data_IF_268138229069
#
_entry.id   IF_268138229069
#
_cell.length_a   1.000
_cell.length_b   1.000
_cell.length_c   1.000
_cell.angle_alpha   90.00
_cell.angle_beta   90.00
_cell.angle_gamma   90.00
#
_symmetry.space_group_name_H-M   'P 1'
#
loop_
_entity.id
_entity.type
_entity.pdbx_description
1 polymer ?
#
# COMPACT_ATOMS: atom_id res chain seq x y z
N UNK A 1 -21.40 9.83 -21.61
CA UNK A 1 -21.06 10.73 -21.03
C UNK A 1 -19.47 11.06 -21.72
N UNK A 2 -19.29 11.95 -21.79
CA UNK A 2 -17.47 12.20 -21.97
C UNK A 2 -17.13 13.43 -20.97
N UNK A 3 -16.12 13.20 -20.61
CA UNK A 3 -15.87 13.96 -19.13
C UNK A 3 -15.77 15.55 -19.21
N UNK A 4 -16.26 15.70 -18.06
CA UNK A 4 -16.00 17.37 -18.04
C UNK A 4 -14.59 18.00 -17.33
N UNK A 5 -13.86 18.77 -17.80
CA UNK A 5 -12.46 19.09 -17.47
C UNK A 5 -12.40 21.01 -15.81
N UNK A 6 -12.34 20.47 -14.89
CA UNK A 6 -12.45 21.94 -14.04
C UNK A 6 -11.19 22.23 -14.26
N UNK A 7 -11.05 23.37 -14.77
CA UNK A 7 -9.86 24.09 -14.37
C UNK A 7 -9.42 24.42 -13.02
N UNK A 8 -7.63 23.63 -12.63
CA UNK A 8 -7.57 23.38 -11.45
C UNK A 8 -6.57 25.09 -11.06
N UNK A 9 -6.90 25.29 -10.20
CA UNK A 9 -6.31 26.44 -9.39
C UNK A 9 -4.73 25.90 -8.23
N UNK A 10 -3.39 25.91 -8.81
CA UNK A 10 -2.97 25.12 -8.21
C UNK A 10 -1.62 24.64 -9.20
N UNK A 11 -0.66 23.36 -8.86
CA UNK A 11 -0.07 22.82 -9.53
C UNK A 11 -0.07 22.00 -11.08
N UNK A 12 -1.69 21.37 -10.92
CA UNK A 12 -2.24 21.02 -12.15
C UNK A 12 -3.21 21.45 -12.94
N UNK A 13 -3.35 22.20 -13.73
CA UNK A 13 -4.32 22.54 -14.75
C UNK A 13 -5.73 22.06 -14.69
N UNK A 14 -5.78 20.68 -14.66
CA UNK A 14 -6.99 20.26 -15.33
C UNK A 14 -7.33 18.83 -14.20
N UNK A 15 -9.00 18.53 -13.62
CA UNK A 15 -9.43 17.68 -12.88
C UNK A 15 -10.63 17.11 -14.05
N UNK A 16 -11.00 16.18 -13.21
CA UNK A 16 -12.14 15.32 -13.59
C UNK A 16 -13.44 15.46 -12.92
N UNK A 17 -12.96 15.53 -11.47
CA UNK A 17 -14.01 15.49 -10.32
C UNK A 17 -14.03 16.91 -9.84
N UNK A 18 -15.18 17.57 -9.03
CA UNK A 18 -14.91 19.16 -8.59
C UNK A 18 -14.47 18.45 -6.74
N UNK A 19 -13.76 19.36 -6.48
CA UNK A 19 -12.88 19.45 -5.59
C UNK A 19 -11.80 19.84 -5.18
N UNK A 20 -11.26 19.37 -3.78
CA UNK A 20 -9.95 19.83 -3.58
C UNK A 20 -8.81 19.58 -3.22
N UNK A 21 -8.01 19.05 -4.00
CA UNK A 21 -7.20 17.82 -3.83
C UNK A 21 -5.93 18.06 -2.81
N UNK A 22 -5.61 17.34 -2.18
CA UNK A 22 -4.72 17.70 -1.66
C UNK A 22 -3.19 16.41 -2.07
N UNK A 23 -2.51 17.18 -2.45
CA UNK A 23 -0.86 16.48 -3.09
C UNK A 23 -0.02 16.81 -2.19
N UNK A 24 0.87 15.37 -2.37
CA UNK A 24 2.51 15.43 -1.56
C UNK A 24 3.25 15.49 -2.51
N UNK A 25 4.42 16.54 -2.16
CA UNK A 25 5.70 16.73 -3.57
C UNK A 25 7.11 15.72 -2.55
N UNK A 26 7.51 15.08 -2.42
CA UNK A 26 8.65 14.40 -1.84
C UNK A 26 10.15 15.25 -2.30
N UNK A 27 10.89 16.03 -2.07
CA UNK A 27 11.68 16.11 -2.51
C UNK A 27 13.17 15.00 -2.66
N UNK A 28 13.75 14.83 -4.11
CA UNK A 28 14.65 13.88 -4.16
C UNK A 28 15.49 13.20 -3.66
N UNK A 29 16.11 14.21 -3.00
CA UNK A 29 17.32 13.71 -1.46
C UNK A 29 16.57 13.28 -0.18
N UNK A 30 15.45 13.10 -0.33
CA UNK A 30 14.72 12.60 0.89
C UNK A 30 13.53 11.24 0.25
N UNK A 31 13.86 10.72 -1.21
CA UNK A 31 13.16 9.69 -1.50
C UNK A 31 14.20 8.11 -0.69
N UNK A 32 15.12 8.05 -0.54
CA UNK A 32 16.07 7.44 0.20
C UNK A 32 15.38 6.47 1.38
N UNK A 33 14.98 7.67 2.22
CA UNK A 33 14.91 7.89 3.57
C UNK A 33 13.30 7.70 3.58
N UNK A 34 12.32 8.00 2.57
CA UNK A 34 11.37 7.59 2.47
C UNK A 34 10.96 6.28 2.05
N UNK A 35 11.35 5.78 1.19
CA UNK A 35 11.07 4.60 0.50
C UNK A 35 11.92 3.49 2.01
N UNK A 36 13.13 3.62 2.75
CA UNK A 36 13.27 3.20 4.22
C UNK A 36 12.29 3.22 4.82
N UNK A 37 11.02 4.02 5.51
CA UNK A 37 10.21 4.49 6.31
C UNK A 37 9.12 3.33 5.56
N UNK A 38 8.88 3.79 4.65
CA UNK A 38 7.73 2.77 3.83
C UNK A 38 7.72 1.37 3.49
N UNK A 39 9.56 1.37 3.78
CA UNK A 39 10.11 -0.56 4.52
C UNK A 39 9.49 -0.68 5.50
N UNK A 40 9.92 -0.39 6.27
CA UNK A 40 9.52 -0.46 7.42
C UNK A 40 8.67 -0.57 8.57
N UNK A 41 7.71 0.29 7.41
CA UNK A 41 6.29 0.06 8.11
C UNK A 41 5.69 -1.21 7.63
N UNK A 42 6.05 -1.49 5.96
CA UNK A 42 5.60 -2.61 5.65
C UNK A 42 6.05 -3.86 6.13
N UNK A 43 7.15 -4.15 6.36
CA UNK A 43 8.31 -4.99 7.63
C UNK A 43 7.13 -5.10 8.99
N UNK A 44 7.00 -4.19 9.42
CA UNK A 44 6.11 -3.90 10.93
C UNK A 44 4.47 -4.26 10.77
N UNK A 45 4.26 -3.95 9.54
CA UNK A 45 2.60 -4.81 9.71
C UNK A 45 2.39 -5.70 8.93
N UNK A 46 3.24 -6.36 8.22
CA UNK A 46 3.13 -7.49 7.60
C UNK A 46 3.39 -8.89 8.39
N UNK A 47 4.83 -8.68 8.88
CA UNK A 47 5.70 -9.15 10.10
C UNK A 47 5.34 -9.43 10.83
N UNK A 48 4.92 -8.50 11.70
CA UNK A 48 5.01 -8.39 13.01
C UNK A 48 3.09 -8.29 13.48
N UNK A 49 2.71 -8.63 12.47
CA UNK A 49 1.13 -8.59 12.82
C UNK A 49 0.32 -7.34 13.42
N UNK A 50 0.98 -6.25 13.69
CA UNK A 50 0.33 -4.87 14.30
C UNK A 50 -0.34 -4.04 13.69
N UNK A 51 -0.77 -4.40 12.81
CA UNK A 51 -1.49 -4.15 10.86
C UNK A 51 -2.98 -3.03 11.04
N UNK A 52 -3.51 -2.82 12.50
CA UNK A 52 -4.68 -1.86 12.68
C UNK A 52 -4.30 -0.17 13.34
N UNK A 53 -3.62 0.06 14.19
CA UNK A 53 -3.38 0.74 14.87
C UNK A 53 -2.22 1.59 14.90
N UNK A 54 -1.12 1.47 14.07
CA UNK A 54 -0.15 2.27 13.47
C UNK A 54 0.06 2.57 12.29
N UNK A 55 0.81 3.97 11.91
CA UNK A 55 0.57 4.38 10.98
C UNK A 55 0.79 3.96 9.57
N UNK A 56 -0.47 3.93 8.48
CA UNK A 56 -0.69 3.25 7.29
C UNK A 56 0.71 3.54 6.99
N UNK A 57 0.93 2.46 5.53
CA UNK A 57 2.00 2.88 4.50
C UNK A 57 2.03 4.25 3.68
N UNK A 58 0.28 4.89 3.40
CA UNK A 58 0.33 5.84 2.93
C UNK A 58 0.61 6.64 3.96
N UNK A 59 0.15 7.00 4.94
CA UNK A 59 0.78 7.87 6.37
C UNK A 59 2.26 8.08 6.25
N UNK A 60 2.88 6.50 6.34
CA UNK A 60 4.36 6.87 6.47
C UNK A 60 4.90 7.51 5.39
N UNK A 61 4.59 7.22 4.07
CA UNK A 61 4.89 7.66 2.73
C UNK A 61 4.40 9.10 3.13
N UNK A 62 3.56 9.85 3.00
CA UNK A 62 3.29 11.35 3.52
C UNK A 62 4.01 12.05 4.31
N UNK A 63 5.00 11.85 5.54
CA UNK A 63 5.12 11.84 6.55
C UNK A 63 6.73 12.98 6.27
N UNK A 64 6.80 12.80 5.05
CA UNK A 64 8.16 13.45 4.66
C UNK A 64 7.83 14.35 3.07
N UNK A 65 6.55 14.32 3.04
CA UNK A 65 6.10 15.35 1.57
C UNK A 65 5.21 16.44 2.14
N UNK A 66 6.09 17.16 1.38
CA UNK A 66 5.30 18.65 1.42
C UNK A 66 3.79 18.33 1.01
N UNK A 67 2.88 19.02 1.79
CA UNK A 67 1.64 19.02 1.12
C UNK A 67 1.16 20.12 0.67
N UNK A 68 0.61 20.45 -0.79
CA UNK A 68 -0.33 21.53 -1.01
C UNK A 68 -1.24 21.01 -1.75
N UNK A 69 -2.21 22.23 -2.03
CA UNK A 69 -3.60 22.20 -2.51
C UNK A 69 -3.65 22.46 -3.87
N UNK A 70 -4.39 21.38 -4.53
CA UNK A 70 -4.70 22.26 -5.60
C UNK A 70 -6.37 22.05 -6.05
N UNK A 71 -7.05 23.71 -6.08
CA UNK A 71 -8.43 23.66 -5.91
C UNK A 71 -8.75 23.56 -7.12
N UNK A 72 -9.89 22.56 -7.56
CA UNK A 72 -10.79 22.88 -8.81
C UNK A 72 -12.18 22.45 -8.23
N UNK A 73 -12.50 23.10 -7.69
CA UNK A 73 -13.68 23.42 -6.61
C UNK A 73 -15.27 23.22 -7.88
N UNK A 74 -15.07 23.84 -8.81
CA UNK A 74 -16.23 23.71 -10.04
C UNK A 74 -16.42 25.25 -9.76
N UNK A 75 -16.42 25.99 -9.29
CA UNK A 75 -16.64 27.53 -9.11
C UNK A 75 -15.75 28.32 -10.28
N UNK A 76 -14.53 28.20 -11.02
CA UNK A 76 -14.12 28.64 -12.09
C UNK A 76 -14.28 28.15 -13.48
N UNK A 77 -13.26 27.86 -14.49
CA UNK A 77 -13.69 27.88 -15.57
C UNK A 77 -13.77 26.17 -15.96
N UNK A 78 -15.15 25.85 -16.46
CA UNK A 78 -15.38 24.26 -16.88
C UNK A 78 -14.77 23.72 -18.22
N UNK A 79 -14.41 22.90 -18.63
CA UNK A 79 -14.58 22.38 -20.53
C UNK A 79 -15.34 20.87 -20.02
N UNK A 80 -16.07 21.19 -21.01
CA UNK A 80 -16.99 19.70 -21.54
C UNK A 80 -18.03 20.19 -21.65
N UNK A 81 -18.82 18.75 -22.58
CA UNK A 81 -20.22 19.08 -22.47
C UNK A 81 -21.28 19.28 -22.07
N UNK A 82 -21.68 20.71 -22.61
CA UNK A 82 -22.92 21.03 -21.34
C UNK A 82 -22.50 22.58 -20.65
N UNK A 83 -21.06 22.41 -21.15
CA UNK A 83 -20.21 23.69 -20.18
C UNK A 83 -20.13 25.10 -21.19
N UNK A 84 -19.60 26.02 -20.89
CA UNK A 84 -19.13 27.18 -21.93
C UNK A 84 -18.52 26.98 -23.04
N UNK A 85 -17.15 26.10 -22.88
CA UNK A 85 -16.20 25.70 -23.53
C UNK A 85 -16.75 23.96 -23.64
N UNK A 86 -16.48 23.66 -25.21
CA UNK A 86 -16.71 22.38 -25.49
C UNK A 86 -15.28 21.89 -25.60
N UNK A 87 -15.10 20.73 -25.83
CA UNK A 87 -13.85 20.02 -25.99
C UNK A 87 -14.02 18.91 -27.28
N UNK A 88 -13.48 18.45 -28.13
CA UNK A 88 -13.29 17.36 -29.33
C UNK A 88 -12.03 16.08 -29.31
N UNK A 89 -11.91 15.24 -29.60
CA UNK A 89 -10.86 14.45 -29.02
C UNK A 89 -10.41 14.69 -30.60
N UNK A 90 -8.76 14.62 -30.47
CA UNK A 90 -8.08 14.95 -31.66
C UNK A 90 -7.40 13.19 -31.73
N UNK A 91 -7.48 12.39 -32.30
CA UNK A 91 -6.29 11.10 -32.43
C UNK A 91 -5.02 11.58 -33.08
N UNK A 92 -4.11 11.70 -31.81
CA UNK A 92 -2.48 11.48 -32.14
C UNK A 92 -1.91 10.36 -32.33
N UNK A 93 -0.65 10.00 -33.25
CA UNK A 93 -0.18 8.53 -33.50
C UNK A 93 1.22 9.05 -34.32
N UNK A 94 2.28 8.11 -34.65
CA UNK A 94 3.15 7.85 -34.81
C UNK A 94 3.49 8.60 -36.20
N UNK A 95 2.21 8.31 -37.28
CA UNK A 95 1.95 9.08 -38.25
C UNK A 95 2.38 11.03 -38.27
N UNK A 96 1.66 11.17 -37.24
CA UNK A 96 1.87 12.80 -36.76
C UNK A 96 3.37 12.99 -36.62
N UNK A 97 4.09 13.37 -37.68
CA UNK A 97 5.63 13.85 -37.44
C UNK A 97 6.34 14.25 -36.61
N UNK A 98 5.48 15.24 -36.45
CA UNK A 98 5.87 16.26 -35.09
C UNK A 98 6.12 15.51 -33.34
N UNK A 99 5.24 14.40 -33.18
CA UNK A 99 5.18 13.54 -32.18
C UNK A 99 6.47 12.47 -31.87
N UNK A 100 6.83 12.04 -33.25
CA UNK A 100 8.00 11.34 -32.88
C UNK A 100 9.40 12.30 -32.91
N UNK A 101 9.44 13.34 -33.19
CA UNK A 101 10.49 14.23 -33.45
C UNK A 101 10.53 15.01 -32.45
N UNK A 102 8.92 15.12 -31.27
CA UNK A 102 9.34 16.15 -30.03
C UNK A 102 9.73 15.55 -29.19
N UNK A 103 11.37 15.60 -28.83
CA UNK A 103 11.50 14.78 -27.33
C UNK A 103 11.85 15.51 -25.94
N UNK A 104 11.28 16.87 -26.33
CA UNK A 104 11.74 18.26 -25.50
C UNK A 104 10.69 18.36 -24.08
N UNK A 105 10.80 19.63 -23.59
CA UNK A 105 9.97 20.11 -22.14
C UNK A 105 9.09 21.44 -23.02
N UNK A 106 7.63 21.51 -22.75
CA UNK A 106 7.06 22.11 -23.64
C UNK A 106 7.40 23.81 -22.33
N UNK A 107 7.80 24.49 -23.01
CA UNK A 107 7.63 25.88 -21.49
C UNK A 107 9.23 25.96 -21.04
N UNK A 108 9.07 26.54 -19.36
CA UNK A 108 10.49 26.98 -19.00
C UNK A 108 10.41 25.12 -17.92
N UNK A 109 11.94 25.23 -18.23
CA UNK A 109 12.36 23.70 -17.41
C UNK A 109 13.34 24.51 -16.55
N UNK A 110 13.39 25.16 -15.34
CA UNK A 110 14.14 25.55 -14.48
C UNK A 110 15.32 24.77 -13.78
N UNK A 111 14.76 23.31 -13.81
CA UNK A 111 15.47 22.23 -13.63
C UNK A 111 15.76 22.48 -11.85
N UNK A 112 14.94 22.66 -11.32
CA UNK A 112 15.00 22.76 -10.02
C UNK A 112 14.98 21.88 -9.13
N UNK A 113 16.19 21.76 -7.75
CA UNK A 113 15.94 20.78 -7.07
C UNK A 113 15.09 19.82 -6.25
N UNK A 114 13.59 20.69 -6.55
CA UNK A 114 12.62 20.20 -5.70
C UNK A 114 11.37 19.47 -6.80
N UNK A 115 11.94 19.71 -8.09
CA UNK A 115 11.19 19.15 -9.10
C UNK A 115 10.07 20.29 -8.86
N UNK A 116 9.74 21.01 -8.05
CA UNK A 116 8.17 21.82 -8.45
C UNK A 116 7.94 22.89 -9.86
N UNK A 117 8.71 23.09 -10.77
CA UNK A 117 8.70 23.56 -11.58
C UNK A 117 9.44 22.89 -12.94
N UNK A 118 9.03 21.67 -13.28
CA UNK A 118 9.32 21.18 -14.16
C UNK A 118 8.41 21.17 -15.58
N UNK A 119 8.50 21.64 -16.62
CA UNK A 119 8.42 21.47 -17.96
C UNK A 119 6.82 20.32 -18.22
N UNK A 120 6.15 20.68 -18.88
CA UNK A 120 5.53 19.24 -19.11
C UNK A 120 6.76 19.00 -20.66
N UNK A 121 6.33 17.61 -20.11
CA UNK A 121 7.00 16.71 -21.83
C UNK A 121 5.63 16.26 -22.69
N UNK A 122 6.03 16.53 -23.83
CA UNK A 122 5.78 15.83 -24.97
C UNK A 122 4.16 14.66 -25.17
N UNK A 123 3.55 14.29 -26.53
CA UNK A 123 2.45 13.37 -25.85
C UNK A 123 2.87 11.99 -25.71
N UNK A 124 4.33 11.77 -26.81
CA UNK A 124 5.16 10.73 -26.93
C UNK A 124 6.14 10.06 -25.51
N UNK A 125 7.09 11.28 -25.34
CA UNK A 125 7.81 10.60 -24.59
C UNK A 125 7.90 11.32 -23.05
N UNK A 126 8.42 11.00 -21.94
CA UNK A 126 8.45 11.56 -20.65
C UNK A 126 9.49 12.62 -20.37
N UNK A 127 10.09 13.07 -19.52
CA UNK A 127 10.95 14.11 -19.43
C UNK A 127 12.11 13.17 -19.24
N UNK A 128 12.11 12.12 -19.28
CA UNK A 128 13.71 11.57 -18.82
C UNK A 128 14.32 10.83 -20.54
N UNK A 129 12.85 11.20 -21.48
CA UNK A 129 13.21 10.80 -22.62
C UNK A 129 12.97 9.16 -23.38
N UNK A 130 11.88 9.02 -21.99
CA UNK A 130 11.34 7.58 -22.61
C UNK A 130 10.37 7.70 -22.62
N UNK A 131 9.76 6.56 -23.51
CA UNK A 131 8.34 6.30 -24.48
C UNK A 131 7.52 6.16 -23.14
N UNK A 132 6.29 7.16 -23.07
CA UNK A 132 5.32 6.86 -22.79
C UNK A 132 4.41 5.47 -22.48
N UNK A 133 4.54 5.15 -21.32
CA UNK A 133 3.24 4.13 -21.21
C UNK A 133 2.01 3.73 -22.16
N UNK A 134 1.27 5.36 -21.63
CA UNK A 134 0.22 5.91 -22.38
C UNK A 134 0.68 6.03 -23.94
N UNK A 135 1.47 5.71 -24.53
CA UNK A 135 1.51 5.57 -26.07
C UNK A 135 1.95 4.19 -26.47
N UNK A 136 3.03 3.58 -26.07
CA UNK A 136 2.95 2.38 -26.25
C UNK A 136 1.98 1.23 -25.79
N UNK A 137 1.14 1.45 -25.01
CA UNK A 137 0.31 0.52 -24.04
C UNK A 137 -1.20 1.32 -23.56
N UNK A 138 -1.55 1.71 -24.15
CA UNK A 138 -2.76 2.81 -23.65
C UNK A 138 -3.31 2.01 -22.67
N UNK A 139 -3.80 0.81 -23.64
CA UNK A 139 -4.79 -0.38 -22.55
C UNK A 139 -4.30 -0.54 -21.18
N UNK A 140 -3.20 -1.17 -21.40
CA UNK A 140 -2.58 -0.98 -20.17
C UNK A 140 -2.20 -0.14 -19.10
N UNK A 141 -1.85 1.25 -19.76
CA UNK A 141 -1.96 2.26 -18.69
C UNK A 141 -3.14 2.89 -18.65
N UNK A 142 -4.17 2.41 -19.08
CA UNK A 142 -5.36 2.99 -18.31
C UNK A 142 -6.00 1.49 -17.74
N UNK A 143 -5.53 0.36 -17.53
CA UNK A 143 -5.73 -0.53 -16.75
C UNK A 143 -7.41 -1.22 -17.23
N UNK A 144 -7.06 -0.99 -18.64
CA UNK A 144 -8.36 -1.82 -19.34
C UNK A 144 -7.99 -2.89 -19.95
N UNK A 145 -6.87 -3.38 -20.07
CA UNK A 145 -6.27 -4.92 -20.25
C UNK A 145 -7.15 -5.95 -19.75
N UNK A 146 -7.51 -5.52 -18.32
CA UNK A 146 -8.60 -6.92 -17.52
C UNK A 146 -10.15 -6.80 -18.03
N UNK A 147 -10.41 -5.45 -19.03
CA UNK A 147 -11.63 -5.45 -18.99
C UNK A 147 -11.96 -5.86 -20.10
N UNK A 148 -13.25 -6.75 -20.45
CA UNK A 148 -13.33 -7.71 -21.86
C UNK A 148 -14.46 -5.90 -22.30
N UNK A 149 -14.75 -5.17 -23.61
CA UNK A 149 -15.51 -5.03 -24.11
C UNK A 149 -16.90 -5.22 -23.97
N UNK A 150 -17.88 -4.35 -23.57
CA UNK A 150 -18.84 -4.91 -22.96
C UNK A 150 -20.23 -5.61 -24.11
N UNK A 151 -19.71 -5.74 -25.65
CA UNK A 151 -20.17 -6.83 -26.73
C UNK A 151 -19.58 -7.73 -26.64
N UNK A 152 -18.59 -8.09 -25.66
CA UNK A 152 -17.97 -9.46 -25.97
C UNK A 152 -17.94 -10.07 -24.33
N UNK A 153 -18.08 -9.23 -23.28
CA UNK A 153 -18.27 -9.92 -22.07
C UNK A 153 -19.32 -11.12 -21.65
N UNK A 154 -20.20 -10.66 -22.30
CA UNK A 154 -21.06 -11.65 -22.22
C UNK A 154 -20.58 -12.95 -22.83
N UNK A 155 -20.16 -13.29 -23.76
CA UNK A 155 -19.68 -14.77 -24.39
C UNK A 155 -18.13 -14.71 -23.58
N UNK A 156 -17.58 -14.08 -23.31
CA UNK A 156 -16.07 -14.46 -22.60
C UNK A 156 -16.75 -14.35 -21.07
N UNK A 157 -17.72 -14.37 -20.50
CA UNK A 157 -18.34 -14.69 -18.66
C UNK A 157 -18.62 -16.23 -19.24
N UNK A 158 -19.28 -16.32 -20.68
CA UNK A 158 -20.08 -17.91 -20.88
C UNK A 158 -18.74 -18.52 -21.18
N UNK A 159 -17.08 -18.56 -21.57
CA UNK A 159 -16.59 -19.33 -21.50
C UNK A 159 -15.58 -19.43 -20.62
N UNK A 160 -16.04 -18.18 -19.64
CA UNK A 160 -15.06 -18.93 -18.26
C UNK A 160 -15.68 -19.70 -17.40
N UNK A 161 -16.99 -19.75 -17.19
CA UNK A 161 -17.55 -20.64 -16.38
C UNK A 161 -18.01 -22.01 -16.86
N UNK A 162 -17.89 -22.04 -18.61
CA UNK A 162 -17.33 -23.28 -18.32
C UNK A 162 -16.10 -23.87 -18.35
N UNK A 163 -15.17 -22.96 -18.49
CA UNK A 163 -13.82 -23.32 -18.09
C UNK A 163 -13.52 -24.04 -16.71
N UNK A 164 -14.46 -23.08 -15.96
CA UNK A 164 -14.36 -23.04 -13.86
C UNK A 164 -15.23 -24.38 -14.04
N UNK A 165 -16.76 -24.74 -14.94
CA UNK A 165 -16.56 -26.16 -14.46
C UNK A 165 -15.85 -27.36 -14.95
N UNK A 166 -14.61 -27.24 -16.13
CA UNK A 166 -14.38 -27.99 -16.54
C UNK A 166 -12.85 -28.38 -15.23
N UNK A 167 -12.50 -27.28 -14.79
CA UNK A 167 -11.51 -27.00 -13.73
C UNK A 167 -11.93 -28.25 -12.63
N UNK A 168 -13.31 -27.53 -12.16
CA UNK A 168 -14.40 -28.23 -10.55
C UNK A 168 -13.95 -29.56 -10.78
N UNK A 169 -14.23 -30.01 -11.98
CA UNK A 169 -14.34 -31.75 -12.05
C UNK A 169 -13.11 -32.26 -11.99
N UNK A 170 -11.99 -31.57 -12.88
CA UNK A 170 -11.06 -32.30 -12.67
C UNK A 170 -10.28 -32.04 -11.37
N UNK A 171 -10.70 -31.36 -10.73
CA UNK A 171 -9.68 -30.82 -8.92
C UNK A 171 -10.90 -32.21 -8.23
N UNK A 172 -12.09 -32.31 -8.49
CA UNK A 172 -12.67 -33.44 -8.24
C UNK A 172 -12.09 -34.58 -7.91
N UNK A 173 -12.14 -35.37 -9.38
CA UNK A 173 -11.51 -36.69 -9.74
C UNK A 173 -10.52 -36.37 -9.06
N UNK A 174 -9.08 -35.62 -8.51
CA UNK A 174 -7.86 -35.52 -7.84
C UNK A 174 -8.04 -35.36 -6.61
N UNK A 175 -8.47 -35.00 -5.76
CA UNK A 175 -9.06 -35.26 -4.69
C UNK A 175 -9.93 -36.86 -3.91
N UNK A 176 -10.52 -37.13 -5.11
CA UNK A 176 -10.85 -38.70 -4.87
C UNK A 176 -9.80 -39.28 -4.97
N UNK A 177 -9.00 -39.39 -6.09
CA UNK A 177 -7.45 -40.34 -6.31
C UNK A 177 -6.67 -39.92 -4.91
N UNK A 178 -6.30 -38.90 -4.50
CA UNK A 178 -5.46 -38.53 -3.60
C UNK A 178 -6.06 -39.30 -1.81
N UNK A 179 -7.07 -38.91 -2.35
CA UNK A 179 -8.20 -39.54 -0.76
C UNK A 179 -8.01 -40.76 -0.58
N UNK A 180 -7.92 -41.62 -1.72
CA UNK A 180 -7.76 -43.22 -1.76
C UNK A 180 -5.98 -43.32 -1.28
N UNK A 181 -5.11 -42.52 -1.91
CA UNK A 181 -3.75 -42.71 -1.17
C UNK A 181 -3.88 -42.62 0.39
N UNK A 182 -3.83 -41.40 0.44
CA UNK A 182 -4.15 -40.81 2.07
C UNK A 182 -4.63 -41.93 2.82
N UNK A 183 -5.88 -42.31 2.66
CA UNK A 183 -6.40 -43.80 3.10
C UNK A 183 -4.96 -44.81 3.28
N UNK A 184 -4.84 -45.36 2.12
CA UNK A 184 -3.75 -46.38 2.40
C UNK A 184 -2.61 -46.24 2.99
N UNK A 185 -1.56 -45.24 2.63
CA UNK A 185 -0.99 -44.81 3.23
C UNK A 185 -1.08 -44.71 5.20
N UNK A 186 -2.41 -44.16 5.32
CA UNK A 186 -3.29 -44.08 6.57
C UNK A 186 -3.28 -45.16 7.31
N UNK A 187 -3.29 -46.53 6.61
CA UNK A 187 -3.53 -48.20 7.08
C UNK A 187 -2.19 -48.20 7.24
N UNK A 188 -1.23 -48.15 6.29
CA UNK A 188 0.16 -48.44 6.44
C UNK A 188 0.75 -48.00 7.65
N UNK A 189 0.39 -46.53 7.99
CA UNK A 189 1.07 -45.65 9.22
C UNK A 189 0.73 -46.57 10.59
N UNK A 190 -0.65 -46.74 10.65
CA UNK A 190 -1.19 -47.28 11.85
C UNK A 190 -1.15 -48.92 11.63
N UNK A 191 -0.74 -49.37 10.58
CA UNK A 191 -0.40 -51.02 10.49
C UNK A 191 0.82 -51.52 11.39
N UNK A 192 2.03 -50.18 10.61
CA UNK A 192 3.27 -50.09 11.41
C UNK A 192 3.55 -49.79 12.73
N UNK A 193 2.39 -48.74 13.20
CA UNK A 193 2.49 -48.21 14.55
C UNK A 193 2.27 -49.34 15.67
N UNK A 194 1.07 -50.27 15.18
CA UNK A 194 0.74 -51.07 16.26
C UNK A 194 1.43 -52.81 16.22
N UNK A 195 2.38 -52.71 15.19
CA UNK A 195 3.46 -53.54 15.21
C UNK A 195 4.52 -52.93 16.00
N UNK A 196 4.32 -52.07 16.65
CA UNK A 196 5.71 -51.36 17.71
C UNK A 196 6.78 -51.03 16.87
N UNK A 197 6.54 -50.92 15.49
CA UNK A 197 7.77 -50.77 14.90
C UNK A 197 8.06 -49.25 14.75
N UNK A 198 9.10 -49.01 15.60
CA UNK A 198 9.52 -47.44 15.60
C UNK A 198 11.11 -47.54 15.27
N UNK A 199 11.31 -47.66 13.86
CA UNK A 199 12.09 -47.46 12.83
C UNK A 199 11.66 -46.25 11.78
N UNK A 200 12.84 -45.78 11.00
CA UNK A 200 13.27 -44.83 9.79
C UNK A 200 11.83 -44.62 8.88
N UNK A 201 11.56 -45.83 9.09
CA UNK A 201 10.27 -46.55 7.88
C UNK A 201 9.18 -46.39 8.27
N UNK A 202 8.41 -45.74 9.57
CA UNK A 202 7.53 -45.27 10.13
C UNK A 202 7.67 -44.25 10.07
N UNK A 203 8.50 -43.03 10.28
CA UNK A 203 8.89 -41.64 10.34
C UNK A 203 8.85 -41.73 8.79
N UNK A 204 9.74 -42.13 7.83
CA UNK A 204 9.19 -41.81 6.80
C UNK A 204 7.65 -41.85 6.01
N UNK A 205 7.00 -42.76 6.41
CA UNK A 205 5.50 -42.98 5.93
C UNK A 205 4.54 -41.95 6.67
N UNK A 206 4.94 -41.58 8.18
CA UNK A 206 4.41 -40.62 8.55
C UNK A 206 4.65 -39.10 7.74
N UNK A 207 5.90 -38.60 7.27
CA UNK A 207 6.13 -37.62 6.75
C UNK A 207 4.78 -37.48 4.97
N UNK A 208 5.40 -38.15 5.10
CA UNK A 208 4.25 -38.86 3.48
C UNK A 208 3.33 -38.68 3.80
N UNK A 209 2.65 -38.98 4.60
CA UNK A 209 1.45 -38.83 5.07
C UNK A 209 0.57 -37.25 5.64
N UNK A 210 1.30 -36.72 6.35
CA UNK A 210 1.54 -35.35 6.12
C UNK A 210 1.19 -34.32 5.08
N UNK A 211 2.45 -34.76 4.24
CA UNK A 211 2.42 -34.02 2.74
C UNK A 211 1.38 -34.49 2.21
N UNK A 212 0.76 -35.88 1.80
CA UNK A 212 -0.64 -36.06 1.07
C UNK A 212 -1.16 -35.33 1.71
N UNK A 213 -1.37 -35.20 2.70
CA UNK A 213 -2.96 -34.58 3.66
C UNK A 213 -2.51 -32.72 3.56
N UNK A 214 -1.51 -32.55 3.11
CA UNK A 214 -1.65 -31.09 2.75
C UNK A 214 -2.16 -30.79 1.55
N UNK A 215 -1.10 -31.85 0.61
CA UNK A 215 -2.06 -31.87 -0.95
C UNK A 215 -3.30 -31.55 -0.62
N UNK A 216 -3.96 -32.54 -0.26
CA UNK A 216 -5.40 -33.10 -0.41
C UNK A 216 -6.14 -31.91 0.03
N UNK A 217 -5.72 -30.94 1.45
CA UNK A 217 -6.37 -29.70 1.54
C UNK A 217 -6.22 -28.56 0.69
N UNK A 218 -5.38 -28.02 0.25
CA UNK A 218 -4.87 -27.68 -0.68
C UNK A 218 -5.87 -27.52 -2.03
N UNK A 219 -6.05 -28.79 -2.88
CA UNK A 219 -6.87 -28.96 -3.71
C UNK A 219 -8.52 -28.82 -3.04
N UNK A 220 -8.76 -29.65 -1.95
CA UNK A 220 -10.12 -29.20 -1.45
C UNK A 220 -10.21 -27.16 -1.45
N UNK A 221 -9.03 -26.49 -1.01
CA UNK A 221 -9.57 -24.77 -1.11
C UNK A 221 -9.60 -24.53 -2.21
N UNK A 222 -8.82 -25.15 -3.20
CA UNK A 222 -8.81 -24.48 -4.46
C UNK A 222 -10.11 -24.96 -5.11
N UNK A 223 -10.67 -26.15 -5.11
CA UNK A 223 -12.33 -26.75 -5.67
C UNK A 223 -13.20 -25.62 -4.76
N UNK A 224 -13.21 -24.98 -3.67
CA UNK A 224 -14.38 -24.41 -2.89
C UNK A 224 -14.02 -22.52 -3.40
N UNK A 225 -12.92 -22.67 -3.56
CA UNK A 225 -12.39 -21.13 -4.39
C UNK A 225 -12.79 -20.99 -5.41
N UNK A 226 -13.02 -22.05 -6.43
CA UNK A 226 -13.47 -21.95 -7.74
C UNK A 226 -15.20 -21.86 -7.65
N UNK A 227 -15.67 -22.60 -6.66
CA UNK A 227 -17.19 -22.85 -6.39
C UNK A 227 -17.47 -21.81 -6.22
N UNK A 228 -17.09 -20.83 -5.58
CA UNK A 228 -17.70 -19.53 -4.94
C UNK A 228 -16.88 -18.16 -6.23
N UNK A 229 -15.99 -18.93 -6.90
CA UNK A 229 -15.60 -17.81 -8.39
C UNK A 229 -16.94 -17.80 -8.98
N UNK A 230 -17.22 -19.18 -8.99
CA UNK A 230 -18.20 -19.81 -10.53
C UNK A 230 -19.68 -19.15 -9.94
N UNK A 231 -20.58 -19.01 -8.42
CA UNK A 231 -21.33 -18.38 -8.44
C UNK A 231 -21.27 -17.11 -8.46
N UNK A 232 -20.37 -16.31 -8.00
CA UNK A 232 -20.03 -14.99 -8.25
C UNK A 232 -19.93 -14.50 -9.31
N UNK A 233 -19.48 -15.22 -10.43
CA UNK A 233 -19.30 -15.06 -11.94
C UNK A 233 -21.11 -14.87 -12.87
N UNK A 234 -21.63 -15.90 -12.10
CA UNK A 234 -23.19 -16.21 -12.78
C UNK A 234 -24.12 -15.29 -11.98
N UNK A 235 -23.86 -14.67 -10.61
CA UNK A 235 -24.24 -13.41 -10.66
C UNK A 235 -24.27 -12.23 -11.23
N UNK A 236 -22.84 -12.00 -11.68
CA UNK A 236 -22.36 -10.80 -12.38
C UNK A 236 -23.05 -10.84 -14.00
N UNK A 237 -23.13 -12.72 -14.19
CA UNK A 237 -23.55 -12.60 -15.94
C UNK A 237 -24.79 -11.64 -15.87
N UNK A 238 -25.66 -12.28 -14.74
CA UNK A 238 -27.34 -11.77 -14.74
C UNK A 238 -27.23 -10.73 -14.54
N UNK A 239 -26.41 -9.46 -14.05
CA UNK A 239 -26.33 -7.98 -13.43
C UNK A 239 -26.15 -7.71 -15.29
N UNK A 240 -24.84 -8.46 -15.79
CA UNK A 240 -24.65 -7.39 -17.14
C UNK A 240 -25.70 -7.98 -18.53
N UNK A 241 -26.42 -9.13 -18.12
CA UNK A 241 -27.63 -9.33 -18.62
C UNK A 241 -28.67 -8.38 -18.68
N UNK A 242 -28.92 -7.79 -17.84
CA UNK A 242 -29.91 -6.59 -17.16
C UNK A 242 -29.49 -5.17 -17.46
N UNK A 243 -28.04 -5.37 -18.38
CA UNK A 243 -27.59 -4.37 -18.65
C UNK A 243 -26.37 -3.50 -17.45
N UNK A 244 -26.90 -3.83 -16.65
CA UNK A 244 -25.92 -3.19 -15.13
C UNK A 244 -24.52 -4.05 -15.23
N UNK A 245 -23.45 -3.03 -15.51
CA UNK A 245 -22.27 -3.45 -15.65
C UNK A 245 -21.53 -3.17 -14.99
N UNK A 246 -21.82 -2.68 -13.70
CA UNK A 246 -21.36 -1.78 -12.84
C UNK A 246 -20.49 -0.24 -13.17
N UNK A 247 -20.14 -0.13 -12.24
CA UNK A 247 -19.41 1.19 -12.59
C UNK A 247 -18.11 1.92 -13.27
N UNK A 248 -18.21 2.50 -14.33
CA UNK A 248 -17.30 2.25 -15.78
C UNK A 248 -16.04 2.32 -15.49
N UNK A 249 -15.46 2.93 -13.37
CA UNK A 249 -14.67 2.96 -13.26
C UNK A 249 -14.24 2.27 -12.32
N UNK A 250 -14.77 1.59 -12.12
CA UNK A 250 -14.10 0.34 -11.12
C UNK A 250 -13.10 -0.52 -11.51
N UNK A 251 -12.40 -0.43 -12.71
CA UNK A 251 -11.22 -0.94 -13.52
C UNK A 251 -10.11 -0.06 -12.56
N UNK A 252 -10.13 1.29 -12.09
CA UNK A 252 -8.98 1.71 -11.74
C UNK A 252 -8.56 1.23 -10.52
N UNK A 253 -7.83 1.33 -10.38
CA UNK A 253 -6.51 1.22 -8.96
C UNK A 253 -6.41 1.81 -7.96
N UNK A 254 -5.86 3.20 -8.74
CA UNK A 254 -5.58 4.48 -8.06
C UNK A 254 -6.25 5.74 -8.54
N UNK A 255 -7.53 5.76 -8.38
CA UNK A 255 -7.76 6.84 -8.30
C UNK A 255 -7.81 7.77 -7.34
N UNK A 256 -7.55 9.21 -7.77
CA UNK A 256 -6.93 10.55 -6.48
C UNK A 256 -8.29 10.98 -6.87
N UNK A 257 -9.46 10.72 -5.84
CA UNK A 257 -10.18 11.59 -5.97
C UNK A 257 -10.24 12.57 -5.05
N UNK A 258 -10.91 14.25 -4.94
CA UNK A 258 -10.84 15.08 -4.53
C UNK A 258 -10.99 14.83 -2.59
N UNK A 259 -10.19 15.52 -2.03
CA UNK A 259 -10.43 15.44 -0.20
C UNK A 259 -12.24 15.38 -0.18
N UNK A 260 -12.38 14.68 1.00
CA UNK A 260 -13.47 14.82 1.50
C UNK A 260 -13.82 15.69 2.00
N UNK A 261 -15.21 16.23 2.29
CA UNK A 261 -15.56 17.64 3.56
C UNK A 261 -15.16 17.63 4.82
N UNK A 262 -14.62 18.49 5.38
CA UNK A 262 -14.05 18.30 6.70
C UNK A 262 -15.27 17.92 7.20
N UNK A 263 -15.25 17.09 8.37
CA UNK A 263 -15.99 16.47 9.02
C UNK A 263 -16.48 17.58 10.25
N UNK A 264 -17.85 17.99 10.29
CA UNK A 264 -18.03 19.33 11.74
C UNK A 264 -17.14 19.17 12.60
N UNK A 265 -16.29 20.06 12.91
CA UNK A 265 -15.03 20.10 13.96
C UNK A 265 -16.10 20.21 15.38
N UNK A 266 -15.40 20.35 16.19
CA UNK A 266 -15.98 20.89 17.58
C UNK A 266 -15.26 22.31 17.91
N UNK A 267 -16.50 23.28 17.71
CA UNK A 267 -15.79 24.87 18.04
C UNK A 267 -14.63 24.78 19.11
N UNK A 268 -13.86 23.70 19.99
CA UNK A 268 -13.07 23.57 20.84
C UNK A 268 -12.01 23.35 19.80
N UNK A 269 -11.65 22.82 18.79
CA UNK A 269 -10.58 22.16 17.97
C UNK A 269 -10.48 23.07 17.34
N UNK A 270 -11.50 23.87 16.53
CA UNK A 270 -11.17 25.44 15.44
C UNK A 270 -10.24 26.47 16.71
N UNK A 271 -11.26 26.73 18.12
CA UNK A 271 -10.76 27.69 18.69
C UNK A 271 -9.06 27.02 18.71
N UNK A 272 -9.13 26.26 19.32
CA UNK A 272 -7.42 25.33 19.62
C UNK A 272 -6.74 26.21 18.47
N UNK A 273 -7.00 25.17 16.94
CA UNK A 273 -6.35 25.44 15.99
C UNK A 273 -5.68 26.73 15.67
N UNK A 274 -6.74 27.93 15.98
CA UNK A 274 -6.69 29.39 16.10
C UNK A 274 -5.70 30.22 16.41
N UNK A 275 -5.29 29.63 17.96
CA UNK A 275 -4.66 30.01 18.78
C UNK A 275 -3.09 29.28 19.39
N UNK A 276 -3.47 28.02 18.78
CA UNK A 276 -2.07 27.12 19.09
C UNK A 276 -0.71 27.54 18.52
N UNK A 277 -0.96 28.44 17.05
CA UNK A 277 0.13 28.63 16.36
C UNK A 277 0.69 30.01 17.08
N UNK A 278 0.43 30.73 17.30
CA UNK A 278 0.79 31.73 18.40
C UNK A 278 1.07 31.71 19.64
N UNK A 279 0.49 30.91 20.35
CA UNK A 279 0.62 30.00 21.80
C UNK A 279 2.23 29.91 21.32
N UNK A 280 2.62 28.69 20.79
CA UNK A 280 3.73 28.23 20.49
C UNK A 280 4.60 28.83 19.97
N UNK A 281 4.61 29.57 19.16
CA UNK A 281 5.29 30.70 18.84
C UNK A 281 5.85 32.03 19.98
N UNK A 282 4.77 32.21 20.94
CA UNK A 282 5.07 32.97 22.04
C UNK A 282 6.00 32.25 23.24
N UNK A 283 5.74 30.78 22.92
CA UNK A 283 6.53 30.02 24.32
C UNK A 283 8.04 29.54 23.44
N UNK A 284 8.13 29.64 22.34
CA UNK A 284 9.57 29.54 21.54
C UNK A 284 10.24 30.92 21.96
N UNK A 285 9.73 31.69 21.89
CA UNK A 285 10.35 33.28 21.95
C UNK A 285 10.57 33.20 23.80
N UNK A 286 10.10 32.97 24.21
CA UNK A 286 10.14 32.79 25.64
C UNK A 286 11.20 32.26 26.12
N UNK A 287 11.29 30.65 25.27
CA UNK A 287 12.83 29.98 25.96
C UNK A 287 13.96 30.94 25.06
N UNK A 288 13.52 31.26 24.06
CA UNK A 288 15.11 31.98 23.45
C UNK A 288 15.51 32.78 24.25
N UNK A 289 14.67 33.76 24.60
CA UNK A 289 14.89 34.77 25.62
C UNK A 289 15.35 34.84 26.97
N UNK A 290 14.40 33.54 27.75
CA UNK A 290 15.04 33.53 29.15
C UNK A 290 15.62 32.17 29.12
N UNK A 291 15.93 31.59 28.22
CA UNK A 291 17.33 30.58 28.26
C UNK A 291 17.52 29.92 29.57
N UNK A 292 16.30 28.97 30.08
CA UNK A 292 16.36 28.10 31.24
C UNK A 292 17.46 27.01 31.37
N UNK A 293 18.02 26.63 32.15
CA UNK A 293 18.81 25.35 32.35
C UNK A 293 18.30 24.11 31.64
N UNK A 294 18.60 24.03 30.52
CA UNK A 294 17.94 22.54 29.67
C UNK A 294 17.39 22.96 29.04
N UNK A 295 17.17 24.40 28.46
CA UNK A 295 15.77 25.05 27.74
C UNK A 295 15.64 24.17 26.07
N UNK A 296 16.89 23.67 25.46
CA UNK A 296 16.23 22.20 24.79
C UNK A 296 15.16 21.48 24.96
N UNK A 297 15.05 20.77 26.25
CA UNK A 297 14.41 19.61 26.78
C UNK A 297 13.27 20.13 27.36
N UNK A 298 12.97 22.01 27.41
CA UNK A 298 11.59 22.49 27.96
C UNK A 298 10.94 22.41 26.45
N UNK A 299 11.86 22.88 25.14
CA UNK A 299 11.32 22.90 24.00
C UNK A 299 10.86 21.30 23.85
N UNK A 300 11.18 20.39 23.93
CA UNK A 300 10.79 18.97 23.46
C UNK A 300 9.17 18.92 24.34
N UNK A 301 9.30 19.24 25.41
CA UNK A 301 8.07 19.38 27.02
C UNK A 301 7.10 19.79 26.19
N UNK A 302 7.19 20.76 25.86
CA UNK A 302 6.32 21.99 25.10
C UNK A 302 5.57 21.52 23.92
N UNK A 303 6.42 20.75 22.70
CA UNK A 303 6.25 20.16 21.92
C UNK A 303 5.32 19.26 22.29
N UNK A 304 6.02 18.36 23.03
CA UNK A 304 4.69 16.90 23.80
C UNK A 304 3.57 17.47 23.91
N UNK A 305 3.63 18.59 25.00
CA UNK A 305 2.23 18.95 25.63
C UNK A 305 0.99 19.82 24.89
N UNK A 306 1.71 19.81 23.77
CA UNK A 306 0.75 20.87 21.72
C UNK A 306 0.01 19.74 21.87
N UNK A 307 1.13 18.64 21.06
CA UNK A 307 0.94 17.13 20.64
C UNK A 307 -0.32 16.26 21.58
N UNK A 308 0.06 16.62 23.09
CA UNK A 308 -0.99 15.84 23.65
C UNK A 308 -2.31 16.82 23.59
N UNK A 309 -2.73 18.30 23.64
CA UNK A 309 -3.58 18.80 23.38
C UNK A 309 -4.46 18.73 22.22
N UNK A 310 -3.52 18.40 21.41
CA UNK A 310 -4.04 18.74 19.67
C UNK A 310 -4.53 16.90 19.31
N UNK A 311 -3.89 16.52 20.17
CA UNK A 311 -4.75 14.64 19.78
C UNK A 311 -5.43 14.91 20.87
N UNK A 312 -5.64 15.10 22.09
CA UNK A 312 -7.18 15.19 22.92
C UNK A 312 -8.38 16.02 22.31
N UNK A 313 -8.34 16.84 21.55
CA UNK A 313 -8.98 17.44 20.44
C UNK A 313 -9.91 17.32 19.51
N UNK A 314 -8.86 16.46 19.08
CA UNK A 314 -8.91 15.33 17.47
C UNK A 314 -9.31 14.38 18.27
N UNK A 315 -9.24 13.43 19.31
CA UNK A 315 -10.13 12.58 19.71
C UNK A 315 -8.97 11.36 19.56
N UNK A 316 -7.82 11.61 19.26
CA UNK A 316 -6.63 10.85 18.79
C UNK A 316 -5.74 10.33 19.91
N UNK A 317 -6.35 10.88 21.53
CA UNK A 317 -5.04 11.34 22.82
C UNK A 317 -4.62 9.22 23.09
N UNK A 318 -5.14 7.65 22.27
CA UNK A 318 -4.32 6.81 22.59
C UNK A 318 -3.43 6.82 21.42
N UNK A 319 -3.65 6.97 20.20
CA UNK A 319 -2.86 7.17 19.33
C UNK A 319 -1.40 7.97 19.44
N UNK A 320 -1.36 9.01 19.97
CA UNK A 320 -0.73 9.91 20.21
C UNK A 320 -0.02 9.28 21.47
N UNK A 321 -0.50 8.95 22.55
CA UNK A 321 0.20 8.20 23.57
C UNK A 321 1.02 7.05 23.46
N UNK A 322 0.34 6.43 22.80
CA UNK A 322 1.53 4.48 22.09
C UNK A 322 2.66 5.49 20.77
N UNK A 323 2.48 6.34 20.01
CA UNK A 323 3.43 6.80 19.42
C UNK A 323 4.30 7.64 20.05
N UNK A 324 3.83 8.41 21.33
CA UNK A 324 5.17 8.92 22.28
C UNK A 324 5.49 8.14 23.14
N UNK A 325 5.11 6.83 23.41
CA UNK A 325 5.74 6.05 23.87
C UNK A 325 6.51 4.87 23.58
N UNK A 326 6.65 4.58 22.08
CA UNK A 326 7.25 4.43 21.29
C UNK A 326 8.44 4.83 20.50
N UNK A 327 8.13 6.27 20.29
CA UNK A 327 9.28 7.04 19.73
C UNK A 327 10.55 7.38 21.65
N UNK A 328 9.85 7.65 22.65
CA UNK A 328 10.49 7.42 23.59
C UNK A 328 11.49 6.46 23.75
N UNK A 329 10.74 4.96 23.69
CA UNK A 329 10.98 3.35 23.66
C UNK A 329 12.38 3.53 22.51
N UNK A 330 11.85 3.82 21.17
CA UNK A 330 12.92 3.99 20.20
C UNK A 330 14.46 4.54 20.50
N UNK A 331 14.21 6.24 20.69
CA UNK A 331 15.28 6.92 22.03
C UNK A 331 16.06 6.32 22.47
N UNK A 332 15.06 5.91 23.51
CA UNK A 332 15.94 5.13 24.83
C UNK A 332 16.82 3.64 24.51
N UNK A 333 16.47 3.19 23.62
CA UNK A 333 16.88 1.95 23.11
C UNK A 333 18.10 2.06 21.94
N UNK A 334 18.22 3.55 21.37
CA UNK A 334 19.43 3.99 20.32
C UNK A 334 20.62 4.79 21.19
N UNK A 335 19.87 5.51 22.47
CA UNK A 335 20.87 6.11 23.55
C UNK A 335 21.76 4.95 24.25
N UNK A 336 20.56 3.53 24.91
CA UNK A 336 21.20 2.58 25.51
C UNK A 336 22.31 2.01 24.57
N UNK A 337 22.11 1.75 22.84
CA UNK A 337 23.10 1.32 22.31
C UNK A 337 24.32 1.77 22.25
N UNK A 338 23.85 3.60 22.07
CA UNK A 338 25.11 4.10 21.65
C UNK A 338 26.07 4.22 22.65
N UNK A 339 25.66 4.28 23.62
CA UNK A 339 26.02 4.40 25.24
C UNK A 339 26.80 3.48 25.55
N UNK A 340 26.40 1.74 25.01
CA UNK A 340 26.50 0.65 25.99
C UNK A 340 26.99 -0.34 24.86
N UNK A 341 26.98 -0.06 23.70
CA UNK A 341 27.78 -0.84 22.65
C UNK A 341 28.71 -2.11 22.61
N UNK A 342 29.55 -1.61 23.32
CA UNK A 342 31.23 -2.44 23.79
C UNK A 342 30.33 -3.75 24.53
N UNK A 343 29.45 -3.18 25.82
CA UNK A 343 28.54 -4.42 26.48
C UNK A 343 27.73 -5.54 25.76
N UNK A 344 26.97 -5.03 24.69
CA UNK A 344 26.33 -5.65 23.10
C UNK A 344 27.13 -6.68 22.82
N UNK A 345 28.12 -6.04 22.40
CA UNK A 345 28.76 -6.88 21.77
C UNK A 345 29.73 -7.98 22.57
N UNK A 346 30.11 -7.63 24.02
CA UNK A 346 30.66 -8.84 24.85
C UNK A 346 29.78 -9.60 25.37
N UNK A 347 28.54 -9.27 25.51
CA UNK A 347 26.89 -9.82 25.71
C UNK A 347 26.57 -11.05 24.67
N UNK A 348 26.63 -10.01 23.46
CA UNK A 348 26.57 -11.37 21.63
C UNK A 348 27.57 -12.64 21.83
N UNK A 349 28.86 -11.88 22.30
CA UNK A 349 30.53 -13.23 21.73
C UNK A 349 29.90 -13.84 22.52
N UNK A 350 29.56 -13.60 24.70
CA UNK A 350 29.40 -14.69 25.13
C UNK A 350 28.43 -15.44 25.13
N UNK A 351 27.36 -15.16 24.15
CA UNK A 351 26.48 -15.67 23.68
C UNK A 351 26.49 -17.10 22.44
N UNK A 352 27.47 -16.52 22.08
CA UNK A 352 27.88 -17.80 20.95
C UNK A 352 28.68 -18.41 21.59
N UNK A 353 29.52 -17.67 22.59
CA UNK A 353 30.40 -19.21 23.40
C UNK A 353 30.10 -20.35 23.75
N UNK A 354 28.59 -19.40 24.96
CA UNK A 354 27.55 -20.64 25.64
C UNK A 354 27.04 -21.34 24.68
N UNK A 355 26.71 -20.90 23.57
CA UNK A 355 25.85 -21.76 22.22
C UNK A 355 27.28 -23.29 21.29
N UNK A 356 27.82 -22.47 21.07
CA UNK A 356 28.97 -23.11 20.74
C UNK A 356 29.67 -24.56 21.98
N UNK A 357 29.59 -23.68 23.41
CA UNK A 357 29.99 -25.28 24.28
C UNK A 357 29.02 -26.04 24.22
N UNK A 358 27.60 -25.37 24.05
CA UNK A 358 25.77 -26.62 24.74
C UNK A 358 25.98 -27.46 23.58
N UNK A 359 26.54 -26.96 22.28
CA UNK A 359 26.88 -27.73 20.81
C UNK A 359 28.00 -28.98 20.98
N UNK A 360 28.58 -28.59 21.12
CA UNK A 360 29.63 -29.55 21.67
C UNK A 360 29.12 -30.46 22.87
N UNK A 361 28.82 -29.98 24.09
CA UNK A 361 28.68 -31.15 24.98
C UNK A 361 27.41 -31.96 24.68
N UNK A 362 26.45 -31.67 23.67
CA UNK A 362 25.11 -32.34 22.84
C UNK A 362 26.02 -33.32 22.03
N UNK A 363 27.11 -33.03 20.99
CA UNK A 363 27.91 -34.26 20.61
C UNK A 363 28.48 -35.60 21.42
N UNK A 364 29.04 -34.53 22.54
CA UNK A 364 29.86 -36.03 23.78
C UNK A 364 28.89 -36.50 23.97
N UNK A 365 27.51 -35.82 24.43
CA UNK A 365 26.58 -36.75 25.16
C UNK A 365 25.65 -38.09 24.25
N UNK A 366 25.79 -37.60 22.74
CA UNK A 366 25.30 -39.02 22.06
C UNK A 366 26.47 -39.03 21.13
N UNK A 367 27.79 -39.24 20.95
CA UNK A 367 28.86 -40.06 21.10
C UNK A 367 29.23 -41.33 22.44
#
# INVERSE_FOLDING_TARGET
NHPVIYAGAGSHASYFEEGEYIMGATPAVLKPLQNGIIALTRFWNEQLGQGSNMISVKEAGNLISIPFVDYARGDGKSIGPGQDEEWSPVLISDADGWVDRYRGLWGLDTRDPFGGERAPAGPKYDRDGSVRHSWYDPLGWAGLDKVYPPQATLAELDTRLAALVDEEAALSAEIQALRTQVRNLGLDVEALRAAEYFSTLHESREEQLTSLQVQLQNLRSALISNQETQKSLRAYRARAQAGDWGSPTAHLKHVHPPAPPLPPQRRVVEIWAAISGALALLIFVALLIFRPMHWPFWAVVAGIAFGAVESMTRGRLSNFMLTTVIVLALLATLILFIEFWRWILLLALVGIVVYMIRDNLREVLRA
#
